data_IF_270239032582
#
_entry.id   IF_270239032582
#
_cell.length_a   1.000
_cell.length_b   1.000
_cell.length_c   1.000
_cell.angle_alpha   90.00
_cell.angle_beta   90.00
_cell.angle_gamma   90.00
#
_symmetry.space_group_name_H-M   'P 1'
#
loop_
_entity.id
_entity.type
_entity.pdbx_description
1 polymer ?
#
# COMPACT_ATOMS: atom_id res chain seq x y z
N UNK A 1 6.42 101.50 -74.36
CA UNK A 1 5.67 100.20 -74.06
C UNK A 1 5.70 98.74 -73.52
N UNK A 2 7.20 98.27 -74.19
CA UNK A 2 8.08 97.27 -74.29
C UNK A 2 9.08 96.87 -73.03
N UNK A 3 8.81 98.17 -72.67
CA UNK A 3 9.20 98.49 -70.65
C UNK A 3 8.57 97.76 -69.86
N UNK A 4 7.43 98.46 -69.97
CA UNK A 4 6.01 97.41 -69.00
C UNK A 4 6.00 96.26 -68.96
N UNK A 5 5.46 95.49 -70.34
CA UNK A 5 5.76 94.02 -70.62
C UNK A 5 6.71 93.42 -69.90
N UNK A 6 7.73 93.61 -70.24
CA UNK A 6 9.30 93.16 -69.89
C UNK A 6 9.14 93.05 -68.33
N UNK A 7 8.55 94.06 -67.04
CA UNK A 7 8.47 94.30 -65.77
C UNK A 7 7.26 93.34 -65.25
N UNK A 8 5.51 93.45 -66.23
CA UNK A 8 5.17 92.54 -65.99
C UNK A 8 5.18 91.18 -65.78
N UNK A 9 6.35 90.71 -67.10
CA UNK A 9 6.52 89.20 -66.94
C UNK A 9 7.49 88.60 -66.03
N UNK A 10 8.83 89.51 -65.75
CA UNK A 10 9.65 89.42 -64.42
C UNK A 10 8.85 89.02 -63.58
N UNK A 11 7.71 89.89 -63.05
CA UNK A 11 6.98 90.24 -61.56
C UNK A 11 5.93 88.68 -62.20
N UNK A 12 5.49 88.40 -62.62
CA UNK A 12 4.80 86.94 -63.09
C UNK A 12 5.93 85.70 -62.71
N UNK A 13 7.09 85.69 -63.47
CA UNK A 13 7.73 84.92 -63.18
C UNK A 13 8.46 84.72 -62.09
N UNK A 14 8.41 85.53 -60.96
CA UNK A 14 8.92 86.10 -59.57
C UNK A 14 7.83 85.07 -58.60
N UNK A 15 6.62 85.96 -58.99
CA UNK A 15 5.62 84.74 -58.15
C UNK A 15 5.38 83.60 -58.66
N UNK A 16 5.87 82.98 -60.00
CA UNK A 16 5.69 81.37 -59.98
C UNK A 16 7.02 80.22 -59.26
N UNK A 17 7.97 81.58 -59.61
CA UNK A 17 9.62 81.15 -58.90
C UNK A 17 9.10 80.36 -57.23
N UNK A 18 8.62 82.40 -56.46
CA UNK A 18 8.41 81.97 -55.39
C UNK A 18 7.45 80.76 -54.50
N UNK A 19 5.95 80.43 -55.03
CA UNK A 19 5.39 79.94 -55.41
C UNK A 19 6.11 78.07 -55.34
N UNK A 20 7.15 78.21 -56.53
CA UNK A 20 7.46 76.63 -56.09
C UNK A 20 8.63 76.16 -55.38
N UNK A 21 8.90 77.54 -54.96
CA UNK A 21 10.18 77.57 -54.08
C UNK A 21 9.70 76.94 -52.59
N UNK A 22 8.35 77.63 -51.92
CA UNK A 22 7.81 77.94 -50.78
C UNK A 22 6.59 75.97 -50.93
N UNK A 23 6.29 75.87 -51.64
CA UNK A 23 5.95 74.74 -52.18
C UNK A 23 7.35 73.34 -51.85
N UNK A 24 8.22 73.52 -52.77
CA UNK A 24 9.35 72.71 -52.44
C UNK A 24 9.67 72.66 -51.16
N UNK A 25 9.83 73.83 -50.44
CA UNK A 25 10.43 74.03 -49.00
C UNK A 25 9.50 73.16 -47.78
N UNK A 26 8.21 73.57 -48.32
CA UNK A 26 6.88 73.29 -47.58
C UNK A 26 6.91 70.99 -47.37
N UNK A 27 7.12 70.96 -48.95
CA UNK A 27 7.13 69.24 -49.42
C UNK A 27 8.67 68.96 -48.41
N UNK A 28 9.35 69.32 -48.60
CA UNK A 28 10.86 68.82 -47.49
C UNK A 28 10.75 69.06 -46.08
N UNK A 29 10.14 69.60 -45.64
CA UNK A 29 9.72 69.88 -44.27
C UNK A 29 8.72 68.63 -43.83
N UNK A 30 7.72 68.36 -44.35
CA UNK A 30 6.53 67.65 -44.48
C UNK A 30 7.38 66.38 -44.56
N UNK A 31 7.98 65.73 -45.59
CA UNK A 31 8.96 64.49 -45.64
C UNK A 31 9.53 64.51 -44.27
N UNK A 32 10.27 65.53 -43.95
CA UNK A 32 11.22 65.52 -42.67
C UNK A 32 10.29 65.23 -41.26
N UNK A 33 8.94 65.86 -41.22
CA UNK A 33 8.00 65.36 -40.02
C UNK A 33 7.57 63.93 -39.82
N UNK A 34 7.25 63.45 -41.63
CA UNK A 34 7.00 62.12 -41.66
C UNK A 34 7.89 61.32 -40.96
N UNK A 35 9.52 61.39 -41.40
CA UNK A 35 10.18 60.13 -41.16
C UNK A 35 10.71 60.46 -39.42
N UNK A 36 10.76 61.84 -38.49
CA UNK A 36 10.56 61.88 -37.27
C UNK A 36 9.53 61.14 -36.94
N UNK A 37 8.28 61.11 -37.20
CA UNK A 37 6.81 59.80 -36.64
C UNK A 37 7.07 58.78 -36.83
N UNK A 38 7.11 58.40 -37.87
CA UNK A 38 7.43 56.99 -38.32
C UNK A 38 9.02 56.54 -37.63
N UNK A 39 9.74 57.35 -37.19
CA UNK A 39 10.80 57.27 -36.03
C UNK A 39 10.31 56.64 -34.33
N UNK A 40 9.67 57.87 -34.10
CA UNK A 40 8.81 57.82 -32.87
C UNK A 40 7.76 56.67 -32.37
N UNK A 41 7.18 56.02 -34.03
CA UNK A 41 6.24 54.95 -33.66
C UNK A 41 7.28 53.73 -33.27
N UNK A 42 8.18 53.83 -33.93
CA UNK A 42 8.85 52.17 -33.88
C UNK A 42 9.42 52.27 -32.46
N UNK A 43 10.00 53.32 -31.47
CA UNK A 43 10.49 53.67 -30.04
C UNK A 43 9.39 53.25 -29.64
N UNK A 44 8.13 53.83 -29.62
CA UNK A 44 6.60 53.68 -28.44
C UNK A 44 6.26 52.19 -28.69
N UNK A 45 6.73 51.88 -30.27
CA UNK A 45 6.13 50.13 -30.33
C UNK A 45 7.14 49.24 -29.74
N UNK A 46 8.11 49.66 -29.79
CA UNK A 46 9.59 48.78 -28.80
C UNK A 46 9.29 48.41 -27.84
N UNK A 47 9.30 49.66 -27.31
CA UNK A 47 8.56 50.24 -25.74
C UNK A 47 7.60 49.30 -25.41
N UNK A 48 6.54 49.35 -25.65
CA UNK A 48 5.08 49.18 -25.33
C UNK A 48 5.50 47.06 -25.36
N UNK A 49 5.87 46.96 -26.49
CA UNK A 49 6.43 45.61 -26.18
C UNK A 49 7.29 45.06 -25.36
N UNK A 50 8.57 45.56 -24.83
CA UNK A 50 9.20 45.84 -23.92
C UNK A 50 8.28 45.67 -22.46
N UNK A 51 7.40 46.18 -22.06
CA UNK A 51 6.62 46.70 -20.98
C UNK A 51 5.74 45.82 -20.52
N UNK A 52 4.81 45.19 -21.88
CA UNK A 52 3.94 44.24 -21.85
C UNK A 52 4.44 42.81 -22.13
N UNK A 53 5.82 42.37 -22.44
CA UNK A 53 6.45 41.06 -21.70
C UNK A 53 7.02 41.00 -20.59
N UNK A 54 7.43 42.16 -19.93
CA UNK A 54 7.74 42.60 -18.51
C UNK A 54 6.91 42.34 -17.31
N UNK A 55 5.90 42.85 -18.00
CA UNK A 55 4.57 42.59 -17.23
C UNK A 55 4.06 40.56 -17.20
N UNK A 56 4.54 40.41 -18.44
CA UNK A 56 3.92 38.69 -18.60
C UNK A 56 4.71 38.12 -17.62
N UNK A 57 6.23 38.31 -17.45
CA UNK A 57 7.02 37.52 -16.99
C UNK A 57 6.48 37.53 -15.38
N UNK A 58 6.55 38.91 -15.11
CA UNK A 58 6.01 39.14 -13.56
C UNK A 58 4.61 38.46 -12.69
N UNK A 59 3.92 38.48 -14.33
CA UNK A 59 2.38 37.62 -13.89
C UNK A 59 2.55 35.95 -13.83
N UNK A 60 3.68 35.28 -14.48
CA UNK A 60 4.05 34.01 -14.54
C UNK A 60 4.93 33.48 -13.07
N UNK A 61 5.68 34.76 -13.22
CA UNK A 61 6.43 34.33 -12.04
C UNK A 61 5.47 34.41 -10.16
N UNK A 62 4.88 35.67 -10.72
CA UNK A 62 3.78 35.48 -9.22
C UNK A 62 2.77 34.22 -9.30
N UNK A 63 2.31 33.78 -10.32
CA UNK A 63 1.25 32.83 -10.07
C UNK A 63 2.26 31.42 -10.14
N UNK A 64 3.33 31.21 -10.46
CA UNK A 64 4.09 30.37 -10.04
C UNK A 64 4.65 29.98 -8.81
N UNK A 65 5.21 31.38 -8.02
CA UNK A 65 5.08 31.85 -6.86
C UNK A 65 3.62 31.03 -5.76
N UNK A 66 2.70 31.70 -5.99
CA UNK A 66 1.59 31.11 -5.40
C UNK A 66 1.30 30.07 -5.63
N UNK A 67 1.45 28.98 -6.37
CA UNK A 67 1.42 28.09 -6.91
C UNK A 67 2.50 27.49 -5.81
N UNK A 68 3.74 27.53 -6.07
CA UNK A 68 4.82 26.67 -4.69
C UNK A 68 4.72 26.97 -3.45
N UNK A 69 4.18 27.97 -3.21
CA UNK A 69 3.80 28.58 -1.91
C UNK A 69 2.64 27.96 -1.19
N UNK A 70 1.92 27.47 -2.14
CA UNK A 70 0.36 26.97 -1.90
C UNK A 70 0.39 26.52 -0.49
N UNK A 71 0.23 26.34 0.85
CA UNK A 71 0.69 25.51 2.05
C UNK A 71 -0.35 23.96 1.42
N UNK A 72 -1.34 24.04 0.97
CA UNK A 72 -2.16 22.56 0.59
C UNK A 72 -1.36 21.73 -0.36
N UNK A 73 -0.82 22.59 -1.43
CA UNK A 73 -0.44 21.93 -2.23
C UNK A 73 1.31 20.99 -1.78
N UNK A 74 1.69 21.85 -0.66
CA UNK A 74 3.34 21.49 -0.48
C UNK A 74 2.89 20.49 0.79
N UNK A 75 1.94 20.70 1.70
CA UNK A 75 1.48 19.34 2.61
C UNK A 75 0.88 17.83 1.97
N UNK A 76 0.28 18.19 1.09
CA UNK A 76 -0.40 17.33 -0.17
C UNK A 76 0.30 16.46 -0.49
N UNK A 77 1.85 17.06 -1.26
CA UNK A 77 2.93 16.49 -1.47
C UNK A 77 3.84 15.98 -0.89
N UNK A 78 4.02 16.34 0.69
CA UNK A 78 4.46 15.71 1.51
C UNK A 78 4.22 14.83 2.26
N UNK A 79 2.90 14.81 2.50
CA UNK A 79 2.39 13.85 3.15
C UNK A 79 2.52 12.48 1.71
N UNK A 80 2.20 12.79 0.95
CA UNK A 80 2.56 11.59 -0.26
C UNK A 80 3.98 10.71 0.02
N UNK A 81 4.91 11.98 -0.54
CA UNK A 81 6.47 11.19 -0.33
C UNK A 81 6.25 10.41 1.42
N UNK A 82 5.87 11.25 2.25
CA UNK A 82 6.30 10.63 3.56
C UNK A 82 5.66 9.05 3.86
N UNK A 83 4.47 9.28 3.61
CA UNK A 83 4.00 7.45 3.06
C UNK A 83 4.49 6.55 2.36
N UNK A 84 5.02 7.14 1.10
CA UNK A 84 5.67 6.26 0.52
C UNK A 84 7.22 5.33 0.58
N UNK A 85 7.35 6.45 1.71
CA UNK A 85 9.00 6.17 2.15
C UNK A 85 9.11 5.65 3.41
N UNK A 86 8.02 6.33 4.39
CA UNK A 86 8.56 5.48 5.77
C UNK A 86 7.27 4.54 6.76
N UNK A 87 5.65 4.62 6.16
CA UNK A 87 4.81 3.96 5.83
C UNK A 87 4.51 2.46 5.48
N UNK A 88 4.33 2.78 4.61
CA UNK A 88 4.43 1.70 3.41
C UNK A 88 5.73 1.41 2.46
N UNK A 89 5.83 0.27 3.32
CA UNK A 89 7.00 -0.86 2.36
C UNK A 89 6.23 -1.77 1.54
N UNK A 90 6.38 -1.60 0.37
CA UNK A 90 5.62 -2.43 -0.47
C UNK A 90 6.26 -3.95 -0.86
N UNK A 91 7.22 -3.53 -0.76
CA UNK A 91 8.23 -5.00 -1.07
C UNK A 91 8.07 -5.87 0.71
N UNK A 92 8.11 -4.92 1.88
CA UNK A 92 8.05 -5.89 2.98
C UNK A 92 6.83 -6.50 3.03
N UNK A 93 5.43 -5.78 2.59
CA UNK A 93 4.54 -6.43 2.37
C UNK A 93 4.19 -7.32 2.04
N UNK A 94 4.48 -6.93 0.91
CA UNK A 94 4.59 -8.65 -0.29
C UNK A 94 5.33 -9.68 -0.13
N UNK A 95 6.34 -9.49 0.66
CA UNK A 95 7.32 -10.56 0.93
C UNK A 95 6.35 -11.40 2.32
N UNK A 96 5.54 -10.79 2.69
CA UNK A 96 4.91 -11.25 4.28
C UNK A 96 3.53 -11.91 3.94
N UNK A 97 2.91 -11.40 2.86
CA UNK A 97 1.94 -12.01 2.41
C UNK A 97 2.39 -13.60 1.33
N UNK A 98 3.36 -13.48 0.98
CA UNK A 98 3.97 -14.58 0.07
C UNK A 98 4.41 -15.19 1.07
N UNK A 99 5.13 -15.29 1.80
CA UNK A 99 5.63 -16.18 3.42
C UNK A 99 4.33 -16.68 4.00
N UNK A 100 3.00 -15.63 4.10
CA UNK A 100 1.68 -16.72 4.77
C UNK A 100 1.22 -17.36 3.51
N UNK A 101 1.18 -17.18 2.79
CA UNK A 101 0.59 -18.30 1.81
C UNK A 101 1.44 -19.51 1.67
N UNK A 102 2.91 -19.93 1.36
CA UNK A 102 3.76 -20.92 2.24
C UNK A 102 3.02 -21.25 3.20
N UNK A 103 2.84 -20.60 4.00
CA UNK A 103 2.85 -21.69 6.04
C UNK A 103 1.04 -21.76 5.82
N UNK A 104 -0.10 -21.46 5.16
CA UNK A 104 -0.97 -21.70 4.90
C UNK A 104 -1.15 -22.83 4.61
N UNK A 105 -0.44 -22.75 3.33
CA UNK A 105 -0.37 -24.32 2.25
C UNK A 105 0.59 -25.77 3.30
N UNK A 106 1.62 -24.86 4.21
CA UNK A 106 2.12 -26.55 4.73
C UNK A 106 0.99 -26.68 5.43
N UNK A 107 0.20 -26.01 6.49
CA UNK A 107 -0.59 -25.85 7.71
C UNK A 107 -1.80 -26.77 7.19
N UNK A 108 -2.43 -26.86 5.78
CA UNK A 108 -3.23 -27.37 5.23
C UNK A 108 -2.84 -29.18 5.04
N UNK A 109 -1.80 -29.26 4.27
CA UNK A 109 -0.87 -29.78 4.32
C UNK A 109 -1.16 -31.24 5.27
N UNK A 110 -0.34 -30.23 6.19
CA UNK A 110 -0.19 -31.09 7.93
C UNK A 110 -2.01 -31.76 8.10
N UNK A 111 -2.18 -30.99 8.25
CA UNK A 111 -4.24 -31.61 8.45
C UNK A 111 -4.70 -32.32 7.76
N UNK A 112 -4.79 -32.36 6.68
CA UNK A 112 -4.44 -33.52 5.53
C UNK A 112 -4.14 -34.65 5.83
N UNK A 113 -2.66 -35.11 6.15
CA UNK A 113 -2.06 -35.93 6.32
C UNK A 113 -2.69 -36.23 8.01
N UNK A 114 -2.93 -35.54 8.83
CA UNK A 114 -3.32 -35.74 10.10
C UNK A 114 -5.05 -36.65 10.20
N UNK A 115 -5.55 -36.18 8.95
CA UNK A 115 -6.44 -36.45 8.85
C UNK A 115 -6.90 -37.95 8.36
N UNK A 116 -6.12 -38.28 7.74
CA UNK A 116 -5.86 -39.38 6.89
C UNK A 116 -5.02 -40.40 8.14
N UNK A 117 -4.11 -40.14 8.66
CA UNK A 117 -3.73 -40.65 9.72
C UNK A 117 -4.85 -41.24 10.53
N UNK A 118 -5.89 -40.53 11.07
CA UNK A 118 -6.75 -40.86 12.28
C UNK A 118 -7.65 -41.20 11.43
N UNK A 119 -8.00 -41.83 10.47
CA UNK A 119 -8.91 -42.37 9.67
C UNK A 119 -8.48 -43.97 9.36
N UNK A 120 -7.10 -44.23 8.97
CA UNK A 120 -6.14 -45.14 9.21
C UNK A 120 -6.44 -45.67 10.60
N UNK A 121 -5.67 -45.14 11.87
CA UNK A 121 -5.89 -45.29 12.84
C UNK A 121 -7.60 -45.88 13.27
N UNK A 122 -8.83 -45.18 12.96
CA UNK A 122 -9.84 -45.56 13.44
C UNK A 122 -10.34 -47.01 12.57
N UNK A 123 -9.89 -47.25 11.10
CA UNK A 123 -10.17 -49.02 10.40
C UNK A 123 -9.24 -49.77 11.08
N UNK A 124 -7.82 -49.27 11.44
CA UNK A 124 -7.37 -50.25 12.61
C UNK A 124 -7.78 -50.69 13.60
N UNK A 125 -8.34 -49.43 14.40
CA UNK A 125 -9.13 -50.22 15.59
C UNK A 125 -10.89 -50.48 15.50
N UNK A 126 -10.81 -50.38 14.53
CA UNK A 126 -12.32 -51.20 14.10
C UNK A 126 -11.86 -52.83 13.41
N UNK A 127 -10.68 -53.24 12.66
CA UNK A 127 -10.60 -54.18 12.32
C UNK A 127 -10.27 -55.10 13.56
N UNK A 128 -9.47 -54.86 14.52
CA UNK A 128 -9.04 -54.88 15.88
C UNK A 128 -10.23 -55.37 16.60
N UNK A 129 -11.00 -54.65 16.83
CA UNK A 129 -12.82 -55.09 17.39
C UNK A 129 -13.36 -55.76 16.31
N UNK A 130 -12.99 -56.43 15.56
CA UNK A 130 -13.75 -57.27 14.83
C UNK A 130 -12.85 -58.40 14.86
N UNK A 131 -12.26 -58.77 15.07
CA UNK A 131 -11.08 -59.70 14.89
C UNK A 131 -11.18 -60.28 15.96
N UNK A 132 -11.18 -59.03 17.61
CA UNK A 132 -11.32 -59.84 18.85
C UNK A 132 -12.88 -60.07 19.06
N UNK A 133 -13.84 -59.80 18.80
CA UNK A 133 -14.95 -60.25 18.51
C UNK A 133 -15.24 -61.85 17.86
N UNK A 134 -14.84 -61.73 16.62
CA UNK A 134 -14.86 -63.29 16.19
C UNK A 134 -13.78 -64.18 16.85
N UNK A 135 -12.55 -63.78 17.61
CA UNK A 135 -11.93 -64.85 18.82
C UNK A 135 -13.03 -64.69 20.07
N UNK A 136 -13.76 -64.02 20.92
CA UNK A 136 -14.62 -64.56 21.49
C UNK A 136 -15.43 -65.08 21.20
N UNK A 137 -16.26 -64.82 20.05
CA UNK A 137 -17.15 -65.92 19.49
C UNK A 137 -16.67 -67.27 19.51
N UNK A 138 -15.59 -67.81 18.96
CA UNK A 138 -14.96 -69.21 19.03
C UNK A 138 -14.51 -69.48 20.26
N UNK A 139 -14.01 -68.48 21.15
CA UNK A 139 -14.03 -69.13 22.90
C UNK A 139 -15.62 -69.83 23.05
N UNK A 140 -16.57 -69.28 22.62
CA UNK A 140 -17.99 -69.15 23.58
C UNK A 140 -18.34 -70.68 22.52
N UNK A 141 -17.72 -70.87 21.15
CA UNK A 141 -18.42 -72.01 20.27
C UNK A 141 -17.49 -73.21 20.33
N UNK A 142 -16.36 -72.92 21.39
CA UNK A 142 -14.88 -74.22 21.12
C UNK A 142 -15.60 -75.98 21.29
N UNK A 143 -16.64 -76.15 22.02
CA UNK A 143 -16.85 -76.75 22.51
C UNK A 143 -17.82 -78.10 21.03
N UNK A 144 -18.14 -77.12 19.70
CA UNK A 144 -18.26 -77.50 18.48
C UNK A 144 -17.46 -77.81 17.73
N UNK A 145 -16.16 -78.24 18.05
CA UNK A 145 -15.12 -77.98 17.38
C UNK A 145 -15.08 -80.15 17.25
N UNK A 146 -14.58 -80.46 16.21
CA UNK A 146 -14.27 -81.75 15.29
C UNK A 146 -13.11 -82.41 17.12
N UNK A 147 -13.41 -83.49 17.46
CA UNK A 147 -12.78 -84.24 18.62
C UNK A 147 -12.09 -85.31 17.57
N UNK A 148 -11.24 -86.45 18.08
CA UNK A 148 -10.81 -87.23 17.27
C UNK A 148 -11.73 -88.66 16.94
N UNK A 149 -13.23 -88.25 17.70
CA UNK A 149 -13.86 -89.93 17.65
C UNK A 149 -15.10 -89.20 16.76
N UNK A 150 -15.55 -87.45 17.06
CA UNK A 150 -16.80 -87.42 16.00
C UNK A 150 -16.26 -86.03 15.48
N UNK A 151 -16.90 -86.01 14.71
CA UNK A 151 -16.52 -84.53 13.57
C UNK A 151 -17.38 -83.59 14.05
N UNK A 152 -16.75 -82.43 14.39
CA UNK A 152 -17.61 -81.44 14.99
C UNK A 152 -18.76 -80.26 13.89
N UNK A 153 -19.70 -79.43 14.46
CA UNK A 153 -20.69 -79.08 13.51
C UNK A 153 -19.82 -78.05 12.49
N UNK A 154 -18.65 -77.53 12.53
CA UNK A 154 -17.95 -76.93 11.42
C UNK A 154 -17.01 -77.55 10.69
N UNK A 155 -17.06 -79.01 10.44
CA UNK A 155 -15.95 -79.80 10.07
C UNK A 155 -16.99 -80.91 9.38
N UNK A 156 -18.12 -80.58 8.36
CA UNK A 156 -19.02 -81.84 7.90
C UNK A 156 -18.17 -82.93 7.31
N UNK A 157 -18.57 -84.46 7.08
CA UNK A 157 -17.76 -85.05 6.30
C UNK A 157 -17.56 -84.97 4.71
N UNK A 158 -19.11 -84.35 4.64
CA UNK A 158 -19.37 -84.19 3.15
C UNK A 158 -19.10 -82.35 2.41
N UNK A 159 -17.97 -81.93 3.34
CA UNK A 159 -17.43 -81.08 2.77
C UNK A 159 -15.96 -81.24 2.54
N UNK A 160 -15.13 -80.86 1.34
CA UNK A 160 -13.92 -81.14 0.77
C UNK A 160 -12.76 -80.61 1.97
N UNK A 161 -13.31 -79.50 2.51
CA UNK A 161 -12.22 -79.01 3.87
C UNK A 161 -13.11 -78.35 4.70
N UNK A 162 -12.15 -77.97 5.99
CA UNK A 162 -13.05 -77.70 7.16
C UNK A 162 -13.74 -75.71 7.07
N UNK A 163 -14.41 -75.73 7.55
CA UNK A 163 -15.09 -73.98 7.36
C UNK A 163 -13.96 -73.45 8.78
N UNK A 164 -13.75 -72.28 7.71
CA UNK A 164 -13.11 -71.08 8.47
C UNK A 164 -13.52 -71.23 9.47
N UNK A 165 -14.55 -71.20 10.48
CA UNK A 165 -14.57 -71.46 11.79
C UNK A 165 -13.88 -72.23 12.72
N UNK A 166 -14.03 -73.90 12.33
CA UNK A 166 -13.17 -74.89 12.54
C UNK A 166 -11.82 -74.82 12.86
N UNK A 167 -11.31 -74.15 11.66
CA UNK A 167 -9.64 -73.12 11.25
C UNK A 167 -9.75 -72.40 12.51
N UNK A 168 -9.78 -71.43 12.70
CA UNK A 168 -9.59 -70.17 13.34
C UNK A 168 -9.90 -70.95 15.26
N UNK A 169 -11.10 -71.88 15.46
CA UNK A 169 -11.04 -72.29 16.44
C UNK A 169 -10.14 -73.21 16.79
N UNK A 170 -9.37 -74.07 16.03
CA UNK A 170 -8.06 -75.38 15.97
C UNK A 170 -7.37 -74.01 16.14
N UNK A 171 -6.91 -72.92 15.39
CA UNK A 171 -5.62 -72.26 15.89
C UNK A 171 -5.87 -71.58 17.02
N UNK A 172 -7.01 -71.19 17.59
CA UNK A 172 -7.03 -70.29 18.90
C UNK A 172 -6.96 -71.43 20.25
N UNK A 173 -7.46 -72.48 20.23
CA UNK A 173 -7.88 -73.03 21.05
C UNK A 173 -6.40 -74.37 21.52
N UNK A 174 -5.75 -74.20 20.63
CA UNK A 174 -4.29 -75.42 20.82
C UNK A 174 -3.13 -74.75 21.42
N UNK A 175 -3.53 -73.04 21.54
CA UNK A 175 -1.96 -72.24 21.38
C UNK A 175 -2.49 -71.71 23.00
N UNK A 176 -3.14 -71.95 23.79
CA UNK A 176 -2.82 -71.36 24.95
C UNK A 176 -2.31 -72.40 26.33
N UNK A 177 -0.62 -72.54 26.15
CA UNK A 177 -0.28 -72.69 27.39
C UNK A 177 0.07 -71.13 28.04
N UNK A 178 -0.27 -71.52 29.57
CA UNK A 178 -0.51 -70.36 30.35
C UNK A 178 0.67 -69.91 30.28
N UNK A 179 1.32 -68.79 29.80
CA UNK A 179 2.16 -67.91 30.66
C UNK A 179 1.95 -67.63 31.54
N UNK A 180 2.40 -68.21 32.59
CA UNK A 180 2.31 -67.84 34.12
C UNK A 180 2.19 -66.01 34.20
N UNK A 181 1.18 -65.46 34.34
CA UNK A 181 1.52 -63.84 34.72
C UNK A 181 2.41 -64.52 35.85
N UNK A 182 3.77 -63.82 36.07
CA UNK A 182 4.33 -63.52 37.15
C UNK A 182 3.80 -62.72 38.63
N UNK A 183 3.93 -63.52 39.61
CA UNK A 183 2.89 -62.67 40.72
C UNK A 183 3.79 -61.48 40.99
N UNK A 184 3.17 -60.40 41.35
CA UNK A 184 3.08 -59.29 41.35
C UNK A 184 4.45 -59.38 42.65
N UNK A 185 5.52 -58.69 42.52
CA UNK A 185 6.63 -59.59 43.84
C UNK A 185 7.73 -58.33 44.02
N UNK A 186 7.67 -57.86 45.09
CA UNK A 186 7.97 -56.35 45.34
C UNK A 186 9.76 -56.40 45.07
N UNK A 187 10.79 -56.16 44.78
CA UNK A 187 12.22 -55.22 45.05
C UNK A 187 12.72 -53.72 44.57
N UNK A 188 12.42 -52.99 45.61
CA UNK A 188 13.80 -51.65 45.51
C UNK A 188 14.13 -51.28 43.89
N UNK A 189 13.92 -49.48 44.03
CA UNK A 189 14.67 -48.46 44.36
C UNK A 189 16.08 -49.04 44.19
N UNK A 190 16.47 -47.55 43.48
CA UNK A 190 18.02 -46.95 43.80
C UNK A 190 18.25 -46.00 42.21
N UNK A 191 18.30 -45.21 42.19
CA UNK A 191 17.73 -43.85 42.89
C UNK A 191 17.57 -42.30 42.41
N UNK A 192 17.35 -41.75 42.60
CA UNK A 192 16.56 -40.26 42.77
C UNK A 192 17.96 -39.41 43.39
N UNK A 193 18.17 -38.31 43.40
CA UNK A 193 17.81 -37.38 43.34
C UNK A 193 18.06 -35.85 41.99
N UNK A 194 17.72 -34.57 41.87
CA UNK A 194 16.79 -33.68 42.80
C UNK A 194 15.97 -32.90 42.15
N UNK A 195 14.24 -33.02 42.43
CA UNK A 195 14.07 -32.05 43.27
C UNK A 195 14.08 -30.44 42.31
N UNK A 196 13.12 -29.78 41.80
CA UNK A 196 12.31 -28.78 42.92
C UNK A 196 10.95 -28.54 42.36
N UNK A 197 9.52 -28.57 43.08
CA UNK A 197 8.60 -28.35 42.86
C UNK A 197 7.58 -26.79 41.88
N UNK A 198 6.77 -26.81 41.14
CA UNK A 198 5.16 -27.05 41.80
C UNK A 198 4.64 -26.61 40.97
N UNK A 199 3.44 -26.11 40.83
CA UNK A 199 1.97 -27.00 41.68
C UNK A 199 0.62 -26.50 40.93
N UNK A 200 -0.21 -27.38 41.00
CA UNK A 200 -1.93 -27.39 41.17
C UNK A 200 -2.37 -27.13 39.52
N UNK A 201 -4.03 -27.49 39.19
CA UNK A 201 -4.99 -28.32 39.71
C UNK A 201 -6.19 -28.72 38.70
N UNK A 202 -6.04 -30.15 39.11
CA UNK A 202 -7.72 -30.80 39.22
C UNK A 202 -8.79 -30.01 38.08
N UNK A 203 -9.66 -30.69 37.63
CA UNK A 203 -11.19 -30.52 36.89
C UNK A 203 -12.51 -30.23 37.71
N UNK A 204 -12.76 -29.48 37.17
CA UNK A 204 -14.07 -29.77 37.73
C UNK A 204 -15.40 -29.24 36.22
N UNK A 205 -16.19 -29.87 36.13
CA UNK A 205 -17.81 -29.61 35.48
C UNK A 205 -17.58 -29.24 34.13
N UNK A 206 -18.48 -30.05 33.09
CA UNK A 206 -18.98 -29.52 32.09
C UNK A 206 -19.89 -28.47 32.10
N UNK A 207 -20.80 -27.86 31.69
CA UNK A 207 -21.74 -27.83 30.65
C UNK A 207 -21.82 -27.22 29.22
N UNK A 208 -22.69 -28.20 28.65
CA UNK A 208 -23.87 -27.92 27.72
C UNK A 208 -23.30 -26.36 26.81
N UNK A 209 -23.70 -27.05 25.39
CA UNK A 209 -23.49 -26.31 24.21
C UNK A 209 -25.54 -25.36 24.35
N UNK A 210 -25.16 -23.83 24.05
CA UNK A 210 -26.46 -22.96 24.45
C UNK A 210 -26.15 -21.96 22.76
N UNK A 211 -27.12 -22.19 22.02
CA UNK A 211 -26.75 -20.94 21.09
C UNK A 211 -26.78 -19.91 21.05
N UNK A 212 -26.38 -18.79 20.66
CA UNK A 212 -26.40 -17.26 20.28
C UNK A 212 -25.53 -16.63 19.63
N UNK A 213 -26.45 -16.21 18.24
CA UNK A 213 -25.50 -15.24 17.73
C UNK A 213 -25.13 -13.84 18.09
N UNK A 214 -23.17 -14.03 17.56
CA UNK A 214 -23.14 -12.18 17.22
C UNK A 214 -21.84 -12.04 16.86
N UNK A 215 -22.62 -10.89 15.75
CA UNK A 215 -21.93 -10.31 14.54
C UNK A 215 -20.47 -9.90 15.12
N UNK A 216 -19.98 -10.69 14.31
CA UNK A 216 -18.83 -10.12 13.15
C UNK A 216 -17.63 -9.14 14.08
N UNK A 217 -16.41 -9.59 14.44
CA UNK A 217 -15.12 -9.45 14.88
C UNK A 217 -14.23 -9.93 13.88
N UNK A 218 -13.63 -9.07 13.51
CA UNK A 218 -12.58 -8.79 12.42
C UNK A 218 -11.30 -9.31 12.98
N UNK A 219 -10.37 -10.55 13.24
CA UNK A 219 -9.00 -10.64 13.21
C UNK A 219 -8.16 -9.27 13.66
N UNK A 220 -8.30 -8.71 14.81
CA UNK A 220 -6.95 -7.64 15.27
C UNK A 220 -5.34 -8.47 14.74
N UNK A 221 -4.63 -7.93 14.22
CA UNK A 221 -3.77 -8.42 14.29
C UNK A 221 -2.38 -7.65 14.88
N UNK A 222 -1.55 -8.36 15.26
CA UNK A 222 -0.72 -8.19 16.12
C UNK A 222 0.09 -6.48 15.95
N UNK A 223 0.61 -5.45 16.53
CA UNK A 223 0.80 -4.49 15.76
C UNK A 223 2.48 -5.11 15.97
N UNK A 224 2.40 -4.45 14.62
CA UNK A 224 4.36 -4.78 13.67
C UNK A 224 5.06 -3.39 14.91
N UNK A 225 6.02 -3.77 15.38
CA UNK A 225 6.85 -3.01 16.21
C UNK A 225 6.94 -1.73 15.23
N UNK A 226 6.64 -0.71 15.13
CA UNK A 226 6.89 0.10 13.96
C UNK A 226 7.41 1.39 14.89
N UNK A 227 8.54 2.18 14.60
CA UNK A 227 9.07 2.85 15.15
C UNK A 227 7.97 4.19 14.84
N UNK A 228 6.62 4.04 14.79
CA UNK A 228 5.71 4.50 14.14
C UNK A 228 5.07 5.96 15.94
N UNK A 229 5.28 5.51 16.49
CA UNK A 229 4.93 6.48 17.66
C UNK A 229 6.12 7.31 17.95
N UNK A 230 7.11 7.68 18.19
CA UNK A 230 8.30 8.26 18.06
C UNK A 230 8.24 9.20 16.51
N UNK A 231 7.82 8.26 14.95
CA UNK A 231 7.62 9.02 14.03
C UNK A 231 6.69 10.03 14.13
N UNK A 232 5.82 9.87 14.70
CA UNK A 232 4.25 10.91 14.41
C UNK A 232 4.33 12.09 15.55
N UNK A 233 5.34 11.69 16.46
CA UNK A 233 5.51 12.69 17.31
C UNK A 233 6.22 13.91 16.90
N UNK A 234 7.02 12.98 15.91
CA UNK A 234 8.44 13.76 15.42
C UNK A 234 7.78 14.81 14.23
N UNK A 235 6.84 14.13 13.43
CA UNK A 235 6.12 14.93 12.48
C UNK A 235 5.56 15.88 12.99
N UNK A 236 4.70 15.74 14.34
CA UNK A 236 3.87 17.32 14.87
C UNK A 236 4.44 18.14 14.97
N UNK A 237 5.85 17.80 15.71
CA UNK A 237 6.70 19.02 16.02
C UNK A 237 7.22 19.59 14.73
N UNK A 238 7.46 18.68 13.78
CA UNK A 238 8.30 19.15 12.46
C UNK A 238 7.20 20.29 11.35
N UNK A 239 6.05 19.85 11.78
CA UNK A 239 4.51 20.92 11.14
C UNK A 239 4.47 21.70 12.07
N UNK A 240 4.54 21.81 13.77
CA UNK A 240 4.74 22.99 14.75
C UNK A 240 6.22 24.28 13.91
N UNK A 241 7.47 23.70 13.96
CA UNK A 241 8.36 24.31 13.23
C UNK A 241 8.32 25.19 12.03
N UNK A 242 7.72 24.24 10.99
CA UNK A 242 7.44 24.76 9.32
C UNK A 242 6.24 25.97 9.70
N UNK A 243 5.22 26.05 10.93
CA UNK A 243 4.10 26.73 10.83
C UNK A 243 4.46 27.83 11.47
N UNK A 244 5.85 28.10 12.44
CA UNK A 244 6.32 29.24 13.10
C UNK A 244 7.11 29.78 12.29
N UNK A 245 8.16 29.14 11.19
CA UNK A 245 8.58 30.06 10.64
C UNK A 245 7.91 30.42 9.37
N UNK A 246 7.03 29.76 8.92
CA UNK A 246 6.26 30.62 7.78
C UNK A 246 5.26 31.67 8.28
N UNK A 247 4.83 32.12 9.99
CA UNK A 247 4.44 33.43 10.44
C UNK A 247 5.91 34.16 10.21
N UNK A 248 7.17 33.70 10.58
CA UNK A 248 8.37 34.71 10.71
C UNK A 248 8.89 35.05 9.58
N UNK A 249 8.71 34.47 8.73
CA UNK A 249 8.95 35.23 7.08
C UNK A 249 7.52 36.07 6.53
N UNK A 250 6.52 35.95 6.66
CA UNK A 250 5.48 37.02 6.78
C UNK A 250 5.38 38.16 7.29
N UNK A 251 6.22 38.33 8.78
CA UNK A 251 6.74 39.86 9.41
C UNK A 251 8.15 40.02 8.49
N UNK A 252 8.62 39.39 8.28
CA UNK A 252 9.94 39.69 7.18
C UNK A 252 9.78 40.45 5.69
N UNK A 253 8.67 40.04 4.92
CA UNK A 253 7.66 40.80 4.01
C UNK A 253 7.44 41.97 4.30
N UNK A 254 7.27 42.78 5.43
CA UNK A 254 6.76 44.33 5.56
C UNK A 254 8.06 45.00 5.15
N UNK A 255 8.83 44.73 4.39
CA UNK A 255 9.85 46.10 3.58
C UNK A 255 9.19 46.08 2.42
N UNK A 256 8.80 47.40 1.96
CA UNK A 256 8.24 48.17 0.77
C UNK A 256 8.46 47.25 -0.19
N UNK A 257 7.87 46.17 -0.98
CA UNK A 257 8.38 45.43 -1.67
C UNK A 257 8.98 45.85 -3.11
N UNK A 258 9.82 46.15 -3.36
CA UNK A 258 10.87 46.47 -4.83
C UNK A 258 9.35 47.03 -5.61
N UNK A 259 8.71 46.06 -5.51
CA UNK A 259 7.21 46.26 -7.09
C UNK A 259 6.83 47.82 -6.60
N UNK A 260 6.46 48.06 -5.31
CA UNK A 260 5.93 49.54 -4.99
C UNK A 260 6.52 50.23 -6.00
N UNK A 261 8.01 50.81 -5.83
CA UNK A 261 8.73 51.46 -5.87
C UNK A 261 8.87 51.54 -7.32
N UNK A 262 8.66 50.53 -8.22
CA UNK A 262 8.65 50.54 -9.56
C UNK A 262 7.12 50.99 -9.87
N UNK A 263 5.87 50.53 -9.45
CA UNK A 263 4.77 51.29 -9.77
C UNK A 263 4.59 52.65 -9.57
N UNK A 264 5.52 53.13 -8.47
CA UNK A 264 5.07 54.69 -8.12
C UNK A 264 6.04 55.11 -8.78
N UNK A 265 7.68 54.67 -9.69
CA UNK A 265 8.20 55.36 -10.52
C UNK A 265 7.07 54.98 -12.28
N UNK A 266 6.43 54.44 -12.14
CA UNK A 266 5.91 54.05 -13.54
C UNK A 266 4.62 55.17 -13.20
N UNK A 267 3.90 54.58 -12.06
CA UNK A 267 2.83 56.10 -12.25
C UNK A 267 3.50 57.24 -12.68
N UNK A 268 4.87 57.84 -11.16
CA UNK A 268 5.57 58.92 -11.71
C UNK A 268 5.56 59.53 -13.22
N UNK A 269 5.90 58.26 -14.05
CA UNK A 269 6.28 58.83 -15.15
C UNK A 269 4.94 58.88 -16.56
N UNK A 270 4.28 58.23 -15.63
CA UNK A 270 3.02 58.68 -16.64
C UNK A 270 2.11 59.52 -16.78
N UNK A 271 2.02 60.92 -15.22
CA UNK A 271 1.95 61.94 -14.89
C UNK A 271 3.05 62.73 -15.83
N UNK A 272 4.26 62.44 -16.05
CA UNK A 272 5.08 63.15 -17.31
C UNK A 272 4.74 63.27 -18.70
N UNK A 273 4.28 62.80 -19.04
CA UNK A 273 3.89 62.27 -20.45
C UNK A 273 2.31 62.70 -20.83
N UNK A 274 1.74 63.31 -20.26
CA UNK A 274 0.06 64.04 -20.32
C UNK A 274 0.59 65.16 -20.28
#
# INVERSE_FOLDING_TARGET
MYFREADENREKENQAATQIQSWFRGCKVRAYLSHLHKKAIIIQKIWRGFTARALSYLNVTFKLHKNFCNPTQIQRTWRGFFVRKYIHNFYARKKYMEGLVMKNELVRRELDQLEELQKRERECLDMVKEHTAKVCQAHRLHHLLSTKQCPGVFNSPFRPAPHEMELLLRQQVKYQAPTRLASRGKACLLGIPSSTSSSFPETLGSPLIKTSRTYSSRPILPPIANKTQQQHLHCRELMLCLQTSYMHLEEEFSVRPVWIILLDYIQYIRTFIH
#
